data_IF_975237964795
#
_entry.id   IF_975237964795
#
_cell.length_a   1.000
_cell.length_b   1.000
_cell.length_c   1.000
_cell.angle_alpha   90.00
_cell.angle_beta   90.00
_cell.angle_gamma   90.00
#
_symmetry.space_group_name_H-M   'P 1'
#
loop_
_entity.id
_entity.type
_entity.pdbx_description
1 polymer ?
#
# COMPACT_ATOMS: atom_id res chain seq x y z
N UNK A 1 -19.08 -4.09 24.15
CA UNK A 1 -19.60 -3.28 22.98
C UNK A 1 -20.55 -4.28 22.25
N UNK A 2 -22.18 -4.02 22.56
CA UNK A 2 -23.13 -4.95 21.55
C UNK A 2 -22.85 -4.05 20.37
N UNK A 3 -22.56 -4.42 19.23
CA UNK A 3 -22.26 -4.79 17.89
C UNK A 3 -23.86 -4.72 17.39
N UNK A 4 -24.56 -4.03 17.01
CA UNK A 4 -25.60 -4.22 16.53
C UNK A 4 -25.52 -4.85 15.08
N UNK A 5 -26.34 -6.06 14.75
CA UNK A 5 -25.85 -6.49 13.50
C UNK A 5 -27.26 -6.54 12.63
N UNK A 6 -26.50 -5.22 11.60
CA UNK A 6 -27.00 -5.49 10.35
C UNK A 6 -26.98 -6.10 9.53
N UNK A 7 -28.21 -7.31 9.26
CA UNK A 7 -28.18 -8.26 8.61
C UNK A 7 -29.17 -7.95 6.43
N UNK A 8 -27.99 -7.91 6.05
CA UNK A 8 -28.44 -8.08 4.36
C UNK A 8 -28.09 -9.31 4.01
N UNK A 9 -29.21 -9.77 4.55
CA UNK A 9 -29.57 -11.26 3.29
C UNK A 9 -29.15 -12.04 3.07
N UNK A 10 -27.58 -11.96 3.41
CA UNK A 10 -26.79 -13.25 4.08
C UNK A 10 -25.91 -13.11 4.79
N UNK A 11 -25.36 -12.06 4.79
CA UNK A 11 -23.91 -11.63 5.36
C UNK A 11 -24.71 -10.88 7.05
N UNK A 12 -23.55 -11.15 8.05
CA UNK A 12 -23.38 -10.78 9.30
C UNK A 12 -22.20 -9.61 8.98
N UNK A 13 -22.43 -8.20 8.48
CA UNK A 13 -21.89 -7.05 9.31
C UNK A 13 -21.55 -6.46 10.05
N UNK A 14 -20.61 -6.49 10.81
CA UNK A 14 -20.01 -5.95 12.28
C UNK A 14 -19.71 -4.03 12.19
N UNK A 15 -20.12 -3.67 12.96
CA UNK A 15 -19.78 -2.12 13.41
C UNK A 15 -18.42 -1.84 12.80
N UNK A 16 -17.21 -2.47 12.81
CA UNK A 16 -16.19 -2.45 12.29
C UNK A 16 -16.24 -2.41 11.17
N UNK A 17 -16.97 -3.05 10.35
CA UNK A 17 -16.90 -3.87 9.11
C UNK A 17 -17.75 -2.15 8.20
N UNK A 18 -18.49 -1.58 8.81
CA UNK A 18 -18.90 -0.39 8.34
C UNK A 18 -18.05 0.36 8.30
N UNK A 19 -17.31 0.48 9.38
CA UNK A 19 -16.05 1.47 9.76
C UNK A 19 -14.83 1.49 8.96
N UNK A 20 -14.38 0.32 8.33
CA UNK A 20 -13.58 -0.53 7.65
C UNK A 20 -13.85 0.64 6.34
N UNK A 21 -15.02 0.23 5.83
CA UNK A 21 -15.51 0.57 4.23
C UNK A 21 -15.97 2.00 4.19
N UNK A 22 -16.23 2.50 5.11
CA UNK A 22 -16.35 4.32 5.64
C UNK A 22 -14.87 4.50 5.45
N UNK A 23 -13.69 4.35 6.45
CA UNK A 23 -12.73 4.99 7.03
C UNK A 23 -11.99 5.06 5.25
N UNK A 24 -11.79 3.61 4.89
CA UNK A 24 -10.77 2.94 3.68
C UNK A 24 -11.12 3.73 2.50
N UNK A 25 -12.90 4.01 2.10
CA UNK A 25 -13.50 4.94 1.10
C UNK A 25 -12.66 6.03 0.91
N UNK A 26 -12.99 6.57 2.71
CA UNK A 26 -11.85 8.21 2.68
C UNK A 26 -11.14 8.29 2.23
N UNK A 27 -9.90 7.39 2.67
CA UNK A 27 -8.47 7.35 2.48
C UNK A 27 -8.13 7.02 0.65
N UNK A 28 -8.68 6.29 0.27
CA UNK A 28 -8.86 5.87 -1.49
C UNK A 28 -9.43 7.31 -2.16
N UNK A 29 -10.28 7.68 -1.44
CA UNK A 29 -10.69 9.12 -2.16
C UNK A 29 -9.42 10.27 -2.17
N UNK A 30 -9.28 10.51 -1.10
CA UNK A 30 -8.44 11.34 -0.60
C UNK A 30 -7.31 11.07 -1.11
N UNK A 31 -6.53 9.82 -1.30
CA UNK A 31 -5.42 9.57 -2.23
C UNK A 31 -5.63 9.89 -4.07
N UNK A 32 -6.77 9.53 -3.97
CA UNK A 32 -7.22 9.71 -5.85
C UNK A 32 -7.14 11.19 -5.99
N UNK A 33 -7.43 12.36 -5.38
CA UNK A 33 -7.73 13.35 -5.52
C UNK A 33 -6.59 14.28 -5.18
N UNK A 34 -5.63 13.71 -4.59
CA UNK A 34 -4.32 14.40 -3.43
C UNK A 34 -3.10 14.48 -4.99
N UNK A 35 -2.44 15.80 -5.25
CA UNK A 35 -1.95 15.83 -6.66
C UNK A 35 -0.41 15.73 -6.36
N UNK A 36 0.18 15.75 -5.16
CA UNK A 36 1.82 15.62 -4.72
C UNK A 36 2.38 13.98 -4.22
N UNK A 37 3.02 13.40 -4.89
CA UNK A 37 3.13 12.07 -4.63
C UNK A 37 3.47 11.37 -3.48
N UNK A 38 4.18 12.82 -2.64
CA UNK A 38 4.74 12.49 -0.77
C UNK A 38 3.45 12.41 -0.38
N UNK A 39 2.46 13.14 -0.36
CA UNK A 39 1.78 13.09 0.34
C UNK A 39 0.61 11.81 0.04
N UNK A 40 0.74 11.08 -0.73
CA UNK A 40 0.04 9.82 -1.31
C UNK A 40 0.76 9.06 0.04
N UNK A 41 2.53 8.97 -1.20
CA UNK A 41 3.12 7.63 -0.07
C UNK A 41 2.73 7.80 1.43
N UNK A 42 2.24 8.90 1.82
CA UNK A 42 2.71 9.09 3.58
C UNK A 42 0.98 8.96 3.43
N UNK A 43 -0.32 8.95 2.85
CA UNK A 43 -1.54 8.54 3.16
C UNK A 43 -1.45 6.83 3.20
N UNK A 44 -0.55 6.26 2.38
CA UNK A 44 -0.43 4.92 1.64
C UNK A 44 0.10 4.06 2.74
N UNK A 45 0.85 5.09 3.58
CA UNK A 45 1.53 3.92 4.61
C UNK A 45 1.00 3.70 6.07
N UNK A 46 -0.72 4.78 6.18
CA UNK A 46 -0.91 5.06 7.45
C UNK A 46 -1.42 3.66 7.65
N UNK A 47 -1.63 2.97 8.91
CA UNK A 47 -1.96 1.30 9.23
C UNK A 47 -3.51 1.56 9.11
N UNK A 48 -4.70 2.44 9.22
CA UNK A 48 -5.79 2.62 9.46
C UNK A 48 -6.28 1.36 8.73
N UNK A 49 -6.15 1.06 7.81
CA UNK A 49 -6.54 -0.40 7.24
C UNK A 49 -6.55 -1.63 7.80
N UNK A 50 -5.18 -1.94 8.47
CA UNK A 50 -4.83 -2.68 9.18
C UNK A 50 -5.47 -3.01 10.88
N UNK A 51 -5.69 -1.48 11.33
CA UNK A 51 -5.94 -1.25 12.47
C UNK A 51 -7.31 -1.65 12.35
N UNK A 52 -8.09 -0.88 11.34
CA UNK A 52 -9.64 -1.60 11.44
C UNK A 52 -9.91 -2.86 10.98
N UNK A 53 -8.61 -3.32 10.14
CA UNK A 53 -9.15 -5.12 10.22
C UNK A 53 -8.76 -5.70 11.29
N UNK A 54 -7.68 -5.65 12.26
CA UNK A 54 -7.39 -6.05 13.04
C UNK A 54 -8.83 -6.07 13.97
N UNK A 55 -9.52 -5.09 14.75
CA UNK A 55 -10.85 -5.26 15.61
C UNK A 55 -11.88 -5.51 14.41
N UNK A 56 -12.19 -5.89 13.29
CA UNK A 56 -12.96 -6.16 12.63
C UNK A 56 -12.72 -8.21 12.45
N UNK A 57 -11.24 -8.38 12.56
CA UNK A 57 -11.51 -10.18 12.52
C UNK A 57 -11.72 -10.54 13.77
N UNK A 58 -11.11 -9.41 15.16
CA UNK A 58 -10.92 -9.90 16.17
C UNK A 58 -9.79 -11.08 16.55
N UNK A 59 -9.04 -11.29 15.75
CA UNK A 59 -7.99 -11.96 15.96
C UNK A 59 -6.53 -11.67 16.26
N UNK A 60 -5.92 -12.49 17.08
CA UNK A 60 -4.67 -11.61 18.08
C UNK A 60 -4.07 -11.75 16.58
N UNK A 61 -2.77 -10.54 16.39
CA UNK A 61 -1.70 -10.83 15.32
C UNK A 61 -0.70 -11.59 15.51
N UNK A 62 -0.85 -12.61 14.72
CA UNK A 62 0.63 -13.56 14.56
C UNK A 62 1.36 -13.62 13.22
N UNK A 63 1.92 -14.48 12.83
CA UNK A 63 2.25 -14.92 12.08
C UNK A 63 1.55 -14.49 10.50
N UNK A 64 0.40 -15.06 10.17
CA UNK A 64 -0.49 -14.74 9.19
C UNK A 64 -0.56 -13.16 8.55
N UNK A 65 -0.47 -12.35 9.56
CA UNK A 65 -0.30 -10.75 9.62
C UNK A 65 1.07 -10.74 8.83
N UNK A 66 2.00 -11.04 9.80
CA UNK A 66 3.63 -10.25 9.22
C UNK A 66 3.39 -11.19 7.86
N UNK A 67 3.64 -12.01 7.38
CA UNK A 67 3.69 -12.87 6.16
C UNK A 67 2.99 -11.90 5.12
N UNK A 68 1.49 -12.14 5.28
CA UNK A 68 0.80 -11.06 4.55
C UNK A 68 1.16 -9.64 4.11
N UNK A 69 2.62 -9.23 4.84
CA UNK A 69 3.04 -8.32 4.51
C UNK A 69 4.23 -7.98 2.78
N UNK A 70 4.46 -9.83 3.15
CA UNK A 70 5.00 -10.20 2.04
C UNK A 70 4.25 -10.42 0.68
N UNK A 71 2.70 -11.08 0.83
CA UNK A 71 1.76 -11.15 -0.01
C UNK A 71 1.53 -9.75 -0.86
N UNK A 72 1.39 -8.72 0.04
CA UNK A 72 0.95 -7.42 -0.27
C UNK A 72 2.15 -6.64 -1.08
N UNK A 73 3.49 -7.03 -0.68
CA UNK A 73 4.48 -7.18 -1.54
C UNK A 73 4.27 -7.48 -2.75
N UNK A 74 4.65 -8.41 -2.97
CA UNK A 74 3.64 -9.34 -4.21
C UNK A 74 2.71 -8.83 -4.87
N UNK A 75 2.01 -8.34 -4.57
CA UNK A 75 0.73 -7.66 -5.11
C UNK A 75 0.95 -6.91 -5.70
N UNK A 76 1.89 -5.67 -5.08
CA UNK A 76 2.17 -4.13 -5.38
C UNK A 76 3.33 -4.36 -6.84
N UNK A 77 4.03 -5.20 -6.73
CA UNK A 77 5.31 -5.60 -7.42
C UNK A 77 4.55 -6.12 -8.48
N UNK A 78 3.76 -7.22 -8.27
CA UNK A 78 3.10 -7.81 -9.76
C UNK A 78 2.13 -7.01 -10.60
N UNK A 79 1.41 -6.36 -9.83
CA UNK A 79 0.68 -4.97 -10.73
C UNK A 79 1.62 -4.10 -11.54
N UNK A 80 3.14 -3.98 -10.75
CA UNK A 80 3.70 -3.06 -11.41
C UNK A 80 4.38 -3.74 -12.21
N UNK A 81 4.84 -4.59 -12.43
CA UNK A 81 5.66 -5.56 -13.56
C UNK A 81 4.23 -6.16 -14.55
N UNK A 82 2.99 -6.75 -14.34
CA UNK A 82 2.10 -6.83 -15.31
C UNK A 82 2.14 -5.65 -16.32
N UNK A 83 1.65 -4.04 -15.96
CA UNK A 83 1.10 -3.28 -15.98
C UNK A 83 2.34 -2.60 -16.86
N UNK A 84 3.66 -2.15 -15.80
CA UNK A 84 4.69 -1.45 -16.87
C UNK A 84 5.60 -2.40 -17.44
N UNK A 85 6.00 -3.38 -17.03
CA UNK A 85 6.67 -4.17 -17.90
C UNK A 85 6.12 -5.20 -19.29
N UNK A 86 5.15 -5.69 -18.84
CA UNK A 86 3.99 -6.63 -19.84
C UNK A 86 3.21 -5.78 -20.50
N UNK A 87 2.80 -4.70 -19.88
CA UNK A 87 1.71 -3.91 -21.09
C UNK A 87 0.59 -4.41 -20.53
N UNK A 88 0.41 -5.05 -19.97
CA UNK A 88 -1.41 -5.43 -19.88
C UNK A 88 -2.34 -4.01 -18.92
N UNK A 89 -3.65 -4.51 -19.74
CA UNK A 89 -4.18 -3.31 -19.02
C UNK A 89 -4.02 -3.60 -17.22
N UNK A 90 -4.21 -2.12 -16.92
CA UNK A 90 -4.49 -2.45 -15.28
C UNK A 90 -4.72 -2.70 -14.69
N UNK A 91 -6.65 -2.84 -15.23
CA UNK A 91 -7.41 -3.61 -14.79
C UNK A 91 -7.29 -4.80 -14.59
N UNK A 92 -7.15 -5.34 -15.43
CA UNK A 92 -6.51 -7.10 -15.79
C UNK A 92 -5.35 -6.92 -14.41
N UNK A 93 -4.31 -6.68 -14.62
CA UNK A 93 -3.22 -6.59 -13.49
C UNK A 93 -3.50 -6.47 -12.46
N UNK A 94 -4.31 -5.63 -11.68
CA UNK A 94 -5.16 -5.66 -10.33
C UNK A 94 -5.72 -6.88 -10.16
N UNK A 95 -6.58 -7.31 -11.49
CA UNK A 95 -7.22 -8.41 -10.68
C UNK A 95 -6.65 -9.65 -10.80
N UNK A 96 -5.55 -10.08 -11.34
CA UNK A 96 -4.96 -11.27 -11.46
C UNK A 96 -3.64 -10.76 -10.19
N UNK A 97 -3.44 -10.08 -9.78
CA UNK A 97 -2.44 -9.92 -8.43
C UNK A 97 -3.08 -9.92 -7.12
N UNK A 98 -5.05 -9.23 -7.39
CA UNK A 98 -5.43 -9.54 -5.84
C UNK A 98 -6.53 -11.56 -5.86
N UNK A 99 -6.29 -11.62 -6.90
CA UNK A 99 -6.98 -13.33 -7.08
C UNK A 99 -5.67 -13.92 -6.51
N UNK A 100 -4.16 -13.55 -7.33
CA UNK A 100 -2.90 -14.50 -6.47
C UNK A 100 -2.70 -14.13 -5.04
N UNK A 101 -3.21 -12.82 -4.56
CA UNK A 101 -2.85 -12.14 -3.13
C UNK A 101 -3.83 -13.53 -2.61
N UNK A 102 -5.31 -13.64 -3.01
CA UNK A 102 -6.51 -14.30 -2.14
C UNK A 102 -5.93 -15.93 -2.64
N UNK A 103 -5.52 -16.38 -3.67
CA UNK A 103 -5.19 -17.84 -3.64
C UNK A 103 -3.75 -18.55 -2.58
N UNK A 104 -2.96 -17.61 -2.55
CA UNK A 104 -1.90 -17.32 -1.59
C UNK A 104 -2.35 -17.58 -0.47
N UNK A 105 -2.89 -16.36 -0.18
CA UNK A 105 -3.54 -16.43 1.39
C UNK A 105 -4.34 -17.54 1.92
N UNK A 106 -5.14 -18.02 0.94
CA UNK A 106 -5.79 -19.30 1.51
C UNK A 106 -5.14 -20.37 1.61
N UNK A 107 -3.88 -20.77 0.70
CA UNK A 107 -2.87 -21.68 0.71
C UNK A 107 -2.17 -21.53 1.86
N UNK A 108 -1.94 -20.43 2.28
CA UNK A 108 -0.56 -20.35 3.39
C UNK A 108 -1.93 -20.56 4.78
N UNK A 109 -2.79 -20.23 4.84
CA UNK A 109 -3.56 -20.26 5.90
C UNK A 109 -3.33 -21.38 6.74
N UNK A 110 -4.07 -22.55 6.04
CA UNK A 110 -4.09 -23.32 6.42
C UNK A 110 -2.69 -24.57 6.69
N UNK A 111 -1.48 -23.64 5.93
CA UNK A 111 0.05 -24.42 6.61
C UNK A 111 1.13 -23.80 7.46
N UNK A 112 0.68 -22.33 7.90
CA UNK A 112 1.24 -21.51 8.70
C UNK A 112 1.54 -22.31 9.84
N UNK A 113 2.51 -22.26 10.56
CA UNK A 113 2.32 -23.04 11.71
C UNK A 113 2.15 -21.33 12.82
N UNK A 114 1.29 -21.55 13.44
CA UNK A 114 0.65 -20.28 14.92
C UNK A 114 1.48 -20.43 15.95
N UNK A 115 3.19 -20.72 15.92
CA UNK A 115 3.75 -20.79 17.42
C UNK A 115 4.59 -19.86 17.11
N UNK A 116 5.06 -19.47 18.45
CA UNK A 116 5.88 -18.36 18.54
C UNK A 116 7.06 -18.02 18.06
N UNK A 117 7.86 -18.88 17.54
CA UNK A 117 8.79 -19.03 16.71
C UNK A 117 8.90 -18.85 15.19
N UNK A 118 7.80 -19.25 14.55
CA UNK A 118 6.92 -19.09 13.62
C UNK A 118 7.01 -17.53 13.25
N UNK A 119 6.47 -16.75 14.65
CA UNK A 119 5.79 -15.38 14.42
C UNK A 119 7.40 -14.64 14.57
N UNK A 120 8.62 -14.69 15.13
CA UNK A 120 9.74 -13.79 15.37
C UNK A 120 10.54 -14.67 14.23
N UNK A 121 10.69 -15.50 13.81
CA UNK A 121 11.31 -16.15 12.08
C UNK A 121 10.87 -15.42 10.68
N UNK A 122 9.13 -14.99 11.00
CA UNK A 122 8.66 -14.14 10.12
C UNK A 122 8.62 -12.90 10.21
N UNK A 123 8.83 -12.20 11.38
CA UNK A 123 9.44 -10.74 11.86
C UNK A 123 10.56 -10.46 11.29
N UNK A 124 11.41 -11.51 11.74
CA UNK A 124 12.93 -11.30 11.46
C UNK A 124 13.05 -10.96 9.81
N UNK A 125 12.81 -12.19 9.56
CA UNK A 125 12.49 -12.48 7.57
C UNK A 125 12.25 -11.50 7.11
N UNK A 126 10.68 -11.02 7.14
CA UNK A 126 10.36 -9.86 6.52
C UNK A 126 11.01 -8.54 6.90
N UNK A 127 11.54 -8.16 8.19
CA UNK A 127 11.81 -6.89 8.11
C UNK A 127 13.31 -7.04 7.33
N UNK A 128 14.32 -7.66 7.43
CA UNK A 128 15.21 -8.09 6.30
C UNK A 128 15.51 -8.17 5.27
N UNK A 129 13.69 -8.22 4.54
CA UNK A 129 13.42 -8.47 3.05
C UNK A 129 13.10 -6.97 2.98
N UNK A 130 12.34 -5.77 3.95
CA UNK A 130 11.95 -4.65 3.87
C UNK A 130 13.19 -3.57 4.04
N UNK A 131 13.85 -3.81 4.44
CA UNK A 131 15.49 -3.10 4.46
C UNK A 131 16.16 -3.65 3.23
N UNK A 132 16.46 -4.67 2.68
CA UNK A 132 16.98 -5.25 1.65
C UNK A 132 16.38 -4.65 0.52
N UNK A 133 14.74 -4.87 -0.06
CA UNK A 133 14.15 -3.99 -0.98
C UNK A 133 14.30 -2.56 -0.63
N UNK A 134 14.25 -2.27 0.03
CA UNK A 134 14.47 -0.37 0.58
C UNK A 134 15.60 -0.02 0.07
N UNK A 135 16.81 -0.75 -0.05
CA UNK A 135 18.07 -0.30 -0.38
C UNK A 135 18.35 -0.26 -1.73
N UNK A 136 17.79 -1.71 -2.53
CA UNK A 136 17.76 -1.53 -3.77
C UNK A 136 17.04 -0.90 -4.58
N UNK A 137 15.76 -0.21 -4.06
CA UNK A 137 14.70 0.62 -4.74
C UNK A 137 15.36 2.04 -4.77
N UNK A 138 16.02 2.82 -5.62
CA UNK A 138 16.10 4.24 -5.90
C UNK A 138 15.19 4.98 -5.78
N UNK A 139 15.17 6.17 -5.87
CA UNK A 139 14.04 7.18 -5.77
C UNK A 139 13.92 7.33 -7.39
N UNK A 140 12.91 7.39 -7.87
CA UNK A 140 12.80 7.95 -9.20
C UNK A 140 11.89 9.37 -9.26
N UNK A 141 12.10 10.12 -9.96
CA UNK A 141 11.26 10.99 -10.28
C UNK A 141 10.02 10.82 -11.20
N UNK A 142 8.51 10.63 -10.71
CA UNK A 142 7.23 10.23 -12.11
C UNK A 142 6.75 11.58 -11.74
N UNK A 143 5.49 11.82 -12.74
CA UNK A 143 4.59 12.43 -13.06
C UNK A 143 3.62 12.93 -11.99
N UNK A 144 3.20 14.29 -11.84
CA UNK A 144 2.10 14.42 -10.70
C UNK A 144 0.69 13.73 -11.58
N UNK A 145 -0.22 13.22 -10.87
CA UNK A 145 -1.64 12.63 -11.66
C UNK A 145 -2.78 12.93 -10.67
N UNK A 146 -3.64 13.42 -10.94
CA UNK A 146 -5.04 13.57 -10.15
C UNK A 146 -6.26 12.96 -11.09
N UNK A 147 -6.78 12.59 -10.27
CA UNK A 147 -8.96 11.89 -11.05
C UNK A 147 -8.96 12.95 -11.58
N UNK A 148 -9.68 12.42 -13.13
CA UNK A 148 -10.55 13.23 -13.51
C UNK A 148 -11.59 13.10 -13.52
N UNK A 149 -12.01 11.70 -12.76
CA UNK A 149 -13.53 11.82 -12.47
C UNK A 149 -13.97 12.50 -11.04
N UNK A 150 -15.32 13.00 -11.32
CA UNK A 150 -15.40 13.63 -10.18
C UNK A 150 -15.87 12.32 -8.86
N UNK A 151 -15.95 13.59 -7.87
CA UNK A 151 -15.77 12.25 -6.59
C UNK A 151 -17.39 11.94 -6.21
N UNK A 152 -18.29 12.70 -6.78
CA UNK A 152 -19.75 11.87 -6.21
C UNK A 152 -19.94 10.68 -7.03
N UNK A 153 -18.85 10.48 -7.98
CA UNK A 153 -19.29 8.86 -8.90
C UNK A 153 -18.27 7.95 -8.07
N UNK A 154 -17.31 8.44 -7.94
CA UNK A 154 -16.10 7.52 -7.70
C UNK A 154 -15.97 6.94 -6.54
N UNK A 155 -16.62 8.09 -5.19
CA UNK A 155 -16.37 7.62 -3.75
C UNK A 155 -17.76 6.42 -3.56
N UNK A 156 -18.34 5.86 -4.78
CA UNK A 156 -19.40 5.04 -4.46
C UNK A 156 -18.90 3.79 -5.55
N UNK A 157 -18.33 4.34 -6.70
CA UNK A 157 -17.57 2.98 -7.13
C UNK A 157 -16.55 2.26 -6.05
N UNK A 158 -16.11 3.09 -5.71
CA UNK A 158 -14.52 2.68 -4.73
C UNK A 158 -15.18 1.87 -3.23
N UNK A 159 -16.22 2.49 -2.41
CA UNK A 159 -17.40 2.25 -1.74
C UNK A 159 -18.02 0.52 -2.28
N UNK A 160 -18.22 0.16 -3.41
CA UNK A 160 -18.25 -0.77 -3.74
C UNK A 160 -17.63 -2.16 -3.96
N UNK A 161 -16.40 -1.93 -4.62
CA UNK A 161 -14.94 -2.37 -4.24
C UNK A 161 -14.74 -2.75 -3.01
N UNK A 162 -14.46 -1.98 -2.08
CA UNK A 162 -14.24 -2.06 -0.87
C UNK A 162 -15.24 -3.31 0.44
N UNK A 163 -16.76 -2.69 -0.60
CA UNK A 163 -17.57 -3.87 -0.05
C UNK A 163 -17.71 -5.25 -0.44
N UNK A 164 -17.09 -5.66 -1.25
CA UNK A 164 -16.85 -6.71 -1.99
C UNK A 164 -15.88 -7.31 -1.53
N UNK A 165 -14.41 -6.26 -0.68
CA UNK A 165 -13.50 -6.90 -0.33
C UNK A 165 -14.08 -7.89 1.29
N UNK A 166 -14.59 -6.66 2.12
CA UNK A 166 -15.17 -7.20 3.09
C UNK A 166 -15.79 -8.08 2.86
N UNK A 167 -16.87 -8.59 1.88
CA UNK A 167 -17.74 -9.71 1.48
C UNK A 167 -16.63 -11.06 1.54
N UNK A 168 -15.54 -11.23 0.99
CA UNK A 168 -15.03 -12.15 0.73
C UNK A 168 -13.86 -12.26 2.10
N UNK A 169 -13.83 -11.52 2.81
CA UNK A 169 -12.86 -11.22 4.21
C UNK A 169 -12.57 -12.17 5.35
N UNK A 170 -13.42 -13.19 5.24
CA UNK A 170 -13.63 -14.35 6.12
C UNK A 170 -12.73 -15.55 5.96
N UNK A 171 -12.17 -15.66 4.29
CA UNK A 171 -11.46 -16.64 3.97
C UNK A 171 -10.12 -15.92 4.43
N UNK A 172 -9.46 -14.97 4.35
CA UNK A 172 -8.31 -14.30 5.14
C UNK A 172 -7.71 -14.19 6.18
N UNK A 173 -8.34 -14.68 7.00
CA UNK A 173 -8.05 -14.83 8.51
C UNK A 173 -7.00 -13.50 8.67
N UNK A 174 -5.84 -13.87 9.49
CA UNK A 174 -5.33 -12.81 9.95
C UNK A 174 -4.16 -12.03 8.36
N UNK A 175 -4.32 -12.33 7.16
CA UNK A 175 -3.95 -11.93 6.30
C UNK A 175 -4.80 -10.83 5.55
N UNK A 176 -6.59 -10.69 6.10
CA UNK A 176 -7.20 -9.76 5.75
C UNK A 176 -6.82 -8.34 6.04
N UNK A 177 -6.07 -8.20 7.26
CA UNK A 177 -5.49 -6.74 7.69
C UNK A 177 -4.59 -6.36 7.00
N UNK A 178 -3.76 -6.98 6.07
CA UNK A 178 -2.57 -6.47 5.23
C UNK A 178 -3.45 -6.66 3.74
N UNK A 179 -4.69 -6.65 3.65
CA UNK A 179 -4.96 -6.59 2.36
C UNK A 179 -4.87 -5.60 1.89
N UNK A 180 -4.49 -5.36 0.11
CA UNK A 180 -4.41 -4.21 -0.66
C UNK A 180 -5.64 -3.28 -0.70
N UNK A 181 -6.41 -3.08 0.20
CA UNK A 181 -7.54 -2.02 0.03
C UNK A 181 -7.57 -0.88 -0.77
N UNK A 182 -6.44 -0.05 0.01
CA UNK A 182 -6.18 0.76 -0.77
C UNK A 182 -5.13 0.59 -1.85
N UNK A 183 -4.28 0.19 -1.45
CA UNK A 183 -3.55 -0.42 -2.60
C UNK A 183 -4.29 -0.46 -4.24
N UNK A 184 -5.22 -1.63 -3.90
CA UNK A 184 -6.08 -1.71 -4.97
C UNK A 184 -6.85 -0.43 -6.15
N UNK A 185 -7.39 0.64 -4.98
CA UNK A 185 -7.45 2.06 -5.64
C UNK A 185 -6.41 2.84 -6.23
N UNK A 186 -5.28 2.68 -5.18
CA UNK A 186 -3.64 3.40 -5.56
C UNK A 186 -3.10 2.86 -6.47
N UNK A 187 -3.36 1.43 -7.02
CA UNK A 187 -2.68 1.27 -8.11
C UNK A 187 -2.96 2.01 -9.72
N UNK A 188 -4.81 1.56 -9.57
CA UNK A 188 -5.61 1.78 -10.45
C UNK A 188 -5.39 3.27 -10.65
N UNK A 189 -5.53 4.42 -10.02
CA UNK A 189 -5.13 6.02 -10.00
C UNK A 189 -3.48 6.33 -10.33
N UNK A 190 -2.94 5.56 -8.98
CA UNK A 190 -1.08 5.71 -9.55
C UNK A 190 -0.56 4.98 -10.51
N UNK A 191 -1.28 4.79 -11.88
CA UNK A 191 -1.22 3.63 -12.81
C UNK A 191 0.21 4.17 -13.56
N UNK A 192 0.73 5.94 -13.26
CA UNK A 192 1.49 6.73 -14.00
C UNK A 192 2.91 6.90 -12.62
N UNK A 193 2.44 6.32 -11.82
CA UNK A 193 3.18 6.49 -10.86
C UNK A 193 3.61 5.33 -9.82
N UNK A 194 3.20 3.86 -10.19
CA UNK A 194 3.49 2.62 -9.86
C UNK A 194 4.62 2.12 -9.53
N UNK A 195 6.16 2.88 -9.80
CA UNK A 195 7.24 2.82 -9.03
C UNK A 195 7.15 3.15 -7.46
N UNK A 196 6.96 4.89 -7.43
CA UNK A 196 6.52 5.20 -6.40
C UNK A 196 5.72 3.89 -5.57
N UNK A 197 4.63 3.92 -5.67
CA UNK A 197 4.05 3.28 -4.69
C UNK A 197 4.61 2.04 -4.30
N UNK A 198 5.24 1.25 -5.07
CA UNK A 198 6.06 -0.29 -4.77
C UNK A 198 7.14 0.00 -4.44
N UNK A 199 8.09 1.23 -4.07
CA UNK A 199 8.91 1.95 -3.47
C UNK A 199 8.18 1.89 -2.01
N UNK A 200 7.11 2.66 -1.45
CA UNK A 200 6.66 2.43 -0.88
C UNK A 200 5.98 1.33 0.41
N UNK A 201 6.10 0.05 -0.19
CA UNK A 201 5.72 -1.42 0.55
C UNK A 201 7.15 -1.39 1.19
N UNK A 202 8.41 -1.51 1.02
CA UNK A 202 9.37 -1.39 1.85
C UNK A 202 9.14 -0.90 3.41
N UNK A 203 9.00 0.43 2.91
CA UNK A 203 8.55 1.37 3.80
C UNK A 203 7.46 0.89 5.03
N UNK A 204 6.28 0.87 4.54
CA UNK A 204 5.35 0.19 4.89
C UNK A 204 5.86 -1.00 5.71
N UNK A 205 6.68 -2.45 5.26
CA UNK A 205 7.19 -3.21 6.05
C UNK A 205 7.72 -2.91 7.27
N UNK A 206 8.75 -1.60 6.96
CA UNK A 206 9.50 -1.68 7.98
C UNK A 206 8.99 -0.91 8.87
N UNK A 207 7.87 -0.10 8.97
CA UNK A 207 7.33 1.06 10.00
C UNK A 207 6.07 -0.29 10.68
N UNK A 208 5.51 -0.77 9.70
CA UNK A 208 3.85 -1.95 10.36
C UNK A 208 4.63 -2.77 11.20
N UNK A 209 5.67 -3.27 10.77
CA UNK A 209 6.14 -4.91 11.28
C UNK A 209 6.96 -4.43 12.87
N UNK A 210 7.33 -3.46 13.17
CA UNK A 210 7.52 -3.25 14.87
C UNK A 210 6.08 -3.07 15.79
N UNK A 211 5.01 -2.15 14.74
CA UNK A 211 3.48 -2.08 15.12
C UNK A 211 3.20 -3.86 15.80
N UNK A 212 3.16 -4.54 14.21
CA UNK A 212 2.94 -5.40 14.81
C UNK A 212 3.38 -6.52 15.75
N UNK A 213 4.60 -6.59 15.92
CA UNK A 213 5.55 -6.94 17.19
C UNK A 213 4.84 -6.79 18.52
N UNK A 214 4.76 -4.83 18.61
CA UNK A 214 4.27 -4.74 19.91
C UNK A 214 3.08 -4.68 19.98
N UNK A 215 1.93 -5.10 19.15
CA UNK A 215 0.42 -5.56 19.48
C UNK A 215 0.62 -7.27 19.66
N UNK A 216 1.36 -7.98 19.48
CA UNK A 216 1.55 -8.95 19.70
C UNK A 216 2.28 -8.96 20.75
N UNK A 217 3.30 -8.76 21.02
CA UNK A 217 3.88 -8.60 23.05
C UNK A 217 2.48 -8.49 23.99
N UNK A 218 1.85 -6.94 24.05
CA UNK A 218 0.93 -6.75 24.83
C UNK A 218 -0.33 -6.91 24.60
N UNK A 219 -0.55 -7.67 23.46
CA UNK A 219 -2.17 -7.93 23.54
C UNK A 219 -2.63 -9.06 24.23
N UNK A 220 -1.60 -10.07 25.15
CA UNK A 220 -2.35 -10.99 26.13
C UNK A 220 -2.06 -10.27 27.35
N UNK A 221 -1.64 -8.89 27.47
CA UNK A 221 -1.54 -8.33 28.83
C UNK A 221 -2.69 -6.94 29.04
N UNK A 222 -2.92 -6.27 28.31
CA UNK A 222 -3.42 -5.19 27.92
C UNK A 222 -5.16 -5.27 26.74
N UNK A 223 -5.03 -6.15 26.48
CA UNK A 223 -6.30 -6.53 25.55
C UNK A 223 -5.62 -5.81 23.99
N UNK A 224 -6.36 -5.72 22.92
CA UNK A 224 -6.63 -5.51 21.54
C UNK A 224 -6.29 -3.80 21.47
N UNK A 225 -7.43 -3.11 21.99
CA UNK A 225 -7.68 -2.11 21.94
C UNK A 225 -5.95 -1.13 22.83
N UNK A 226 -5.88 -1.24 23.95
CA UNK A 226 -4.43 -0.65 24.33
C UNK A 226 -3.64 -1.27 23.52
N UNK A 227 -3.09 -2.24 22.88
CA UNK A 227 -2.06 -2.88 22.16
C UNK A 227 -1.73 -2.63 21.25
N UNK A 228 -3.24 -2.03 20.07
CA UNK A 228 -3.41 -0.87 18.99
C UNK A 228 -2.89 0.71 18.98
N UNK A 229 -3.00 0.72 20.29
CA UNK A 229 -2.63 2.37 20.73
C UNK A 229 -1.19 2.34 20.95
N UNK A 230 -0.82 1.01 21.65
CA UNK A 230 1.24 1.16 21.65
C UNK A 230 1.26 0.80 20.34
N UNK A 231 0.93 0.25 19.74
CA UNK A 231 1.53 -0.12 17.80
C UNK A 231 1.28 1.01 17.20
N UNK A 232 0.19 2.02 16.98
CA UNK A 232 0.38 3.33 17.21
C UNK A 232 2.08 4.05 17.42
N UNK A 233 1.71 4.27 18.51
CA UNK A 233 3.17 4.85 18.98
C UNK A 233 4.73 4.48 18.70
N UNK A 234 4.69 3.36 18.49
CA UNK A 234 5.61 2.77 17.67
C UNK A 234 5.99 2.80 16.31
N UNK A 235 4.78 2.97 15.78
CA UNK A 235 4.76 3.08 14.00
C UNK A 235 5.46 4.67 13.77
N UNK A 236 4.30 5.36 14.72
CA UNK A 236 5.03 6.82 14.38
C UNK A 236 6.02 7.23 14.37
N UNK A 237 7.30 6.73 15.90
CA UNK A 237 8.19 6.68 16.16
C UNK A 237 9.19 6.50 15.00
N UNK A 238 8.69 5.23 14.18
CA UNK A 238 9.48 5.15 12.93
C UNK A 238 9.04 5.55 11.74
N UNK A 239 7.92 6.23 11.42
CA UNK A 239 7.47 6.67 10.58
C UNK A 239 8.06 7.93 9.81
N UNK A 240 7.89 9.12 11.53
CA UNK A 240 8.14 10.19 11.38
C UNK A 240 9.82 10.38 11.06
N UNK A 241 11.31 9.46 11.70
CA UNK A 241 12.07 10.34 11.13
C UNK A 241 12.37 9.40 9.90
N UNK A 242 11.67 8.89 8.62
CA UNK A 242 11.93 8.06 7.67
C UNK A 242 10.87 9.22 6.69
N UNK A 243 9.66 9.69 7.03
CA UNK A 243 9.21 10.29 6.42
C UNK A 243 10.12 11.72 6.03
N UNK A 244 10.60 12.27 7.49
CA UNK A 244 11.30 13.73 7.49
C UNK A 244 12.59 13.61 6.50
N UNK A 245 13.70 11.95 6.32
CA UNK A 245 14.61 11.94 5.97
C UNK A 245 13.99 12.04 4.13
N UNK A 246 13.09 11.24 3.90
CA UNK A 246 12.80 11.54 2.25
C UNK A 246 12.48 12.70 1.74
N UNK A 247 11.88 13.31 2.37
CA UNK A 247 11.43 14.54 2.38
C UNK A 247 12.38 15.99 1.87
N UNK A 248 13.19 15.97 3.21
CA UNK A 248 14.88 16.23 2.97
C UNK A 248 15.85 16.37 1.65
N UNK A 249 15.32 15.05 1.55
CA UNK A 249 16.51 14.73 0.14
C UNK A 249 15.77 15.68 -1.21
N UNK A 250 14.33 15.03 -1.32
CA UNK A 250 13.46 15.58 -2.73
C UNK A 250 13.65 16.98 -2.37
N UNK A 251 13.68 17.63 -1.35
CA UNK A 251 13.47 19.30 -1.30
C UNK A 251 15.24 19.82 -1.78
N UNK A 252 15.80 19.23 -1.82
CA UNK A 252 17.25 19.37 -1.99
C UNK A 252 17.51 19.37 -3.69
N UNK A 253 16.41 17.97 -4.08
CA UNK A 253 16.51 17.91 -5.72
C UNK A 253 15.80 18.89 -6.62
N UNK A 254 15.06 19.47 -6.10
CA UNK A 254 13.70 20.82 -6.77
C UNK A 254 14.81 22.22 -6.53
N UNK A 255 15.23 22.61 -5.85
CA UNK A 255 16.24 23.54 -6.05
C UNK A 255 17.68 23.74 -6.81
N UNK A 256 18.29 22.23 -6.86
CA UNK A 256 18.96 22.11 -7.78
C UNK A 256 18.34 22.37 -9.12
N UNK A 257 17.50 21.79 -9.38
CA UNK A 257 16.69 21.98 -11.09
C UNK A 257 16.51 23.87 -11.64
N UNK A 258 15.81 23.85 -10.04
CA UNK A 258 15.41 25.81 -10.78
C UNK A 258 16.66 26.43 -10.78
N UNK A 259 17.73 26.04 -10.35
CA UNK A 259 18.85 27.12 -10.11
C UNK A 259 19.70 26.63 -11.17
N UNK A 260 19.56 25.56 -12.33
CA UNK A 260 19.96 25.40 -13.25
C UNK A 260 19.50 26.23 -14.54
N UNK A 261 18.26 27.01 -14.20
CA UNK A 261 17.68 27.67 -15.15
C UNK A 261 17.72 28.69 -15.68
N UNK A 262 18.62 29.25 -15.02
CA UNK A 262 19.07 30.90 -15.03
C UNK A 262 20.36 31.68 -15.88
N UNK A 263 20.87 31.43 -16.48
CA UNK A 263 21.84 31.64 -17.57
C UNK A 263 21.05 31.79 -19.22
N UNK A 264 20.81 33.08 -19.83
CA UNK A 264 19.49 33.33 -20.27
C UNK A 264 20.94 32.89 -22.17
N UNK A 265 20.03 32.81 -23.05
CA UNK A 265 19.47 34.16 -23.61
C UNK A 265 18.28 34.02 -24.66
N UNK A 266 17.31 35.11 -24.59
CA UNK A 266 16.72 35.70 -25.92
C UNK A 266 17.10 35.08 -27.39
N UNK A 267 16.44 34.40 -28.54
CA UNK A 267 16.34 34.90 -29.81
C UNK A 267 16.10 33.40 -30.39
N UNK A 268 15.04 33.78 -31.18
CA UNK A 268 14.20 33.14 -32.09
C UNK A 268 15.63 31.80 -32.99
N UNK A 269 15.46 30.84 -32.81
CA UNK A 269 15.50 29.93 -33.90
C UNK A 269 14.12 28.41 -33.57
N UNK A 270 13.36 28.74 -35.02
CA UNK A 270 12.84 28.01 -35.75
C UNK A 270 13.78 26.74 -35.94
N UNK A 271 13.94 25.37 -35.55
CA UNK A 271 14.60 24.32 -35.91
C UNK A 271 13.30 23.25 -36.17
N UNK A 272 13.25 22.51 -37.51
CA UNK A 272 12.80 21.15 -37.81
C UNK A 272 12.22 20.48 -36.87
N UNK A 273 11.44 19.86 -37.43
CA UNK A 273 11.12 18.56 -36.65
C UNK A 273 11.37 17.21 -37.03
N UNK A 274 12.15 17.01 -38.21
CA UNK A 274 12.69 16.00 -38.67
C UNK A 274 14.01 15.58 -38.78
N UNK A 275 14.43 15.23 -37.29
CA UNK A 275 16.01 14.18 -37.16
C UNK A 275 15.97 13.10 -36.87
N UNK A 276 15.54 11.82 -37.16
CA UNK A 276 16.03 11.01 -36.87
C UNK A 276 16.18 9.94 -35.90
N UNK A 277 15.62 9.16 -35.11
CA UNK A 277 15.86 8.09 -34.42
C UNK A 277 16.76 6.88 -35.32
N UNK A 278 18.29 6.70 -34.99
CA UNK A 278 18.95 5.20 -35.71
C UNK A 278 18.49 4.02 -34.92
N UNK A 279 18.56 3.28 -36.11
CA UNK A 279 17.94 1.93 -36.13
C UNK A 279 18.44 1.06 -34.86
N UNK A 280 17.60 0.32 -33.86
CA UNK A 280 18.04 -0.76 -32.93
C UNK A 280 18.70 -1.73 -33.35
N UNK A 281 20.00 -1.92 -33.60
CA UNK A 281 20.28 -3.13 -33.98
C UNK A 281 20.44 -4.39 -33.12
N UNK A 282 19.58 -5.47 -32.73
CA UNK A 282 19.77 -6.37 -32.19
C UNK A 282 20.61 -7.48 -33.08
N UNK A 283 21.82 -7.70 -31.85
CA UNK A 283 22.89 -8.42 -31.64
C UNK A 283 22.55 -10.02 -30.56
N UNK A 284 22.97 -10.78 -31.21
CA UNK A 284 22.48 -12.26 -30.37
C UNK A 284 22.18 -12.75 -29.19
#
# INVERSE_FOLDING_TARGET
MSTELVSVGVLTLNGWDLLLIVVVSIQSTALAYMGHPRWKAFLLTLPVPFTLATLSVGQPVGPTNVIGLVLLMGYTYGVYLLHARWRLPIVLSIALCAAGYCGAATALAARLPTSEIAFWASVVGVFALGVLLYRLMPWRAEPEHRSPLPPCIKAPMIAAVILFLVIIKQQLQGFMTVFPMVSLVASYEGRRCLWTLARQIPVLMMTTLPMMATIHLLGPAVGMGWSLAGGWVVFLAVLIPFTRRQWAVDGVGLSATEGSGEAAPDSAQVRDPHAANPPITRTG
#
